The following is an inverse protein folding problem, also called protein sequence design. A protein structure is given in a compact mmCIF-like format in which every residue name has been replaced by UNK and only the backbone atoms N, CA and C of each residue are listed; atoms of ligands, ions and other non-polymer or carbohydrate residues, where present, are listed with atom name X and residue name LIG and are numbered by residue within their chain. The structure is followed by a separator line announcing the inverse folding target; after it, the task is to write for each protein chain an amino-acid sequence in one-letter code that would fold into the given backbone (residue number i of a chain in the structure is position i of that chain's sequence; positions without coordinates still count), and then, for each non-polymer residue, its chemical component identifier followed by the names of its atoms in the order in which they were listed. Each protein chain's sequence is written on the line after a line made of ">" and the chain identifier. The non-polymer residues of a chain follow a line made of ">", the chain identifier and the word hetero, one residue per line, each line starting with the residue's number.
data_IF_500058248935
#
_entry.id   IF_500058248935
#
_cell.length_a   1.000
_cell.length_b   1.000
_cell.length_c   1.000
_cell.angle_alpha   90.00
_cell.angle_beta   90.00
_cell.angle_gamma   90.00
#
_symmetry.space_group_name_H-M   'P 1'
#
loop_
_entity.id
_entity.type
_entity.pdbx_description
1 polymer ?
#
# COMPACT_ATOMS: atom_id res chain seq x y z
N UNK A 1 18.33 3.36 -48.48
CA UNK A 1 17.95 5.19 -48.29
C UNK A 1 18.81 5.39 -47.07
N UNK A 2 19.79 5.70 -46.51
CA UNK A 2 20.06 6.55 -45.54
C UNK A 2 20.01 8.08 -45.35
N UNK A 3 18.84 8.85 -45.21
CA UNK A 3 18.32 10.54 -45.13
C UNK A 3 18.94 10.68 -43.49
N UNK A 4 20.05 11.93 -44.46
CA UNK A 4 20.18 12.45 -42.95
C UNK A 4 19.58 13.08 -42.26
N UNK A 5 19.79 13.28 -41.22
CA UNK A 5 18.40 13.75 -40.22
C UNK A 5 18.61 14.91 -40.39
N UNK A 6 17.19 15.62 -41.01
CA UNK A 6 17.15 16.94 -41.27
C UNK A 6 17.11 18.20 -40.63
N UNK A 7 16.77 17.86 -39.13
CA UNK A 7 17.23 19.15 -37.99
C UNK A 7 17.74 18.33 -36.58
N UNK A 8 18.80 17.99 -37.22
CA UNK A 8 20.06 17.39 -36.16
C UNK A 8 19.92 17.98 -34.72
N UNK A 9 20.41 19.20 -34.55
CA UNK A 9 20.22 19.71 -33.55
C UNK A 9 18.79 20.11 -32.76
N UNK A 10 17.99 20.35 -33.48
CA UNK A 10 16.05 20.46 -32.91
C UNK A 10 15.99 18.82 -32.12
N UNK A 11 16.25 17.54 -32.97
CA UNK A 11 16.30 16.25 -32.31
C UNK A 11 17.23 15.99 -31.14
N UNK A 12 18.73 16.49 -31.32
CA UNK A 12 19.22 16.36 -30.02
C UNK A 12 18.61 17.42 -28.44
N UNK A 13 18.40 18.48 -29.01
CA UNK A 13 17.43 19.22 -27.88
C UNK A 13 16.35 18.77 -27.58
N UNK A 14 15.64 18.26 -28.34
CA UNK A 14 14.51 17.36 -28.01
C UNK A 14 14.64 16.39 -26.88
N UNK A 15 15.73 15.11 -27.19
CA UNK A 15 16.65 14.68 -26.10
C UNK A 15 16.78 14.91 -25.17
N UNK A 16 17.46 16.05 -25.28
CA UNK A 16 18.27 16.17 -23.92
C UNK A 16 16.87 16.89 -22.76
N UNK A 17 15.92 17.75 -23.33
CA UNK A 17 14.97 18.22 -22.55
C UNK A 17 13.56 17.20 -22.07
N UNK A 18 13.26 15.65 -23.19
CA UNK A 18 12.67 14.75 -22.42
C UNK A 18 13.73 14.07 -21.41
N UNK A 19 15.18 13.95 -21.30
CA UNK A 19 15.87 12.82 -20.62
C UNK A 19 15.58 13.68 -19.56
N UNK A 20 15.68 15.58 -19.23
CA UNK A 20 15.90 16.05 -17.99
C UNK A 20 14.13 16.26 -17.21
N UNK A 21 13.17 16.15 -18.52
CA UNK A 21 11.64 16.26 -18.57
C UNK A 21 11.18 14.81 -17.20
N UNK A 22 12.12 13.83 -18.07
CA UNK A 22 11.63 12.47 -17.39
C UNK A 22 12.74 12.27 -16.02
N UNK A 23 13.47 12.39 -15.67
CA UNK A 23 14.26 12.87 -14.96
C UNK A 23 13.51 13.62 -13.34
N UNK A 24 13.25 14.91 -13.86
CA UNK A 24 12.14 15.54 -13.10
C UNK A 24 11.15 14.65 -12.64
N UNK A 25 10.58 14.32 -13.45
CA UNK A 25 9.05 13.86 -13.34
C UNK A 25 9.43 12.46 -12.47
N UNK A 26 10.39 11.77 -12.36
CA UNK A 26 10.76 10.31 -11.93
C UNK A 26 11.18 10.69 -10.49
N UNK A 27 12.27 11.79 -10.36
CA UNK A 27 12.40 12.16 -8.84
C UNK A 27 11.20 12.83 -8.01
N UNK A 28 10.75 13.62 -8.94
CA UNK A 28 9.24 14.00 -8.28
C UNK A 28 8.05 12.80 -7.62
N UNK A 29 8.06 11.86 -7.97
CA UNK A 29 7.12 10.94 -8.11
C UNK A 29 7.94 9.83 -7.16
N UNK A 30 9.21 9.84 -7.33
CA UNK A 30 10.01 9.10 -6.40
C UNK A 30 10.10 9.66 -4.92
N UNK A 31 9.87 10.67 -4.75
CA UNK A 31 9.95 11.64 -3.61
C UNK A 31 8.93 12.02 -2.66
N UNK A 32 7.51 12.14 -3.63
CA UNK A 32 6.11 12.37 -3.48
C UNK A 32 5.39 11.38 -3.37
N UNK A 33 4.77 10.68 -4.20
CA UNK A 33 4.11 9.27 -4.41
C UNK A 33 4.34 8.10 -3.87
N UNK A 34 5.72 7.94 -3.96
CA UNK A 34 6.22 6.15 -3.84
C UNK A 34 6.12 6.65 -1.81
N UNK A 35 6.65 7.20 -1.52
CA UNK A 35 6.78 8.26 0.10
C UNK A 35 5.43 8.44 0.85
N UNK A 36 4.42 8.69 -0.10
CA UNK A 36 2.82 8.99 0.35
C UNK A 36 2.39 7.39 0.15
N UNK A 37 2.71 6.70 -0.99
CA UNK A 37 2.09 5.11 -0.74
C UNK A 37 2.96 4.30 0.13
N UNK A 38 3.95 4.15 0.22
CA UNK A 38 4.78 3.52 1.58
C UNK A 38 4.37 3.81 2.85
N UNK A 39 4.30 5.11 3.05
CA UNK A 39 3.60 6.05 4.19
C UNK A 39 2.10 5.28 4.62
N UNK A 40 1.64 5.90 3.57
CA UNK A 40 -0.37 5.01 3.58
C UNK A 40 0.06 3.62 4.08
N UNK A 41 0.86 2.69 2.85
CA UNK A 41 0.96 1.49 3.51
C UNK A 41 1.56 0.79 4.64
N UNK A 42 2.39 1.66 5.54
CA UNK A 42 2.67 1.01 6.38
C UNK A 42 2.01 1.13 7.78
N UNK A 43 1.10 2.13 7.40
CA UNK A 43 0.48 2.46 8.80
C UNK A 43 -1.15 1.85 8.85
N UNK A 44 -1.42 1.68 7.30
CA UNK A 44 -2.90 1.14 6.94
C UNK A 44 -2.79 -0.48 8.27
N UNK A 45 -2.04 -1.72 8.27
CA UNK A 45 -1.84 -2.80 8.92
C UNK A 45 -1.98 -2.29 10.56
N UNK A 46 -0.93 -1.32 10.83
CA UNK A 46 -1.26 -1.02 12.03
C UNK A 46 -2.47 -0.27 12.64
N UNK A 47 -3.15 0.23 11.80
CA UNK A 47 -4.41 0.36 11.92
C UNK A 47 -5.68 -0.81 12.71
N UNK A 48 -5.10 -1.63 11.84
CA UNK A 48 -6.15 -3.34 12.38
C UNK A 48 -5.45 -4.05 13.01
N UNK A 49 -3.93 -4.56 13.43
CA UNK A 49 -3.55 -5.08 13.93
C UNK A 49 -4.20 -5.33 15.56
N UNK A 50 -4.59 -6.47 15.70
CA UNK A 50 -4.70 -6.84 17.13
C UNK A 50 -3.46 -7.49 17.87
N UNK A 51 -2.43 -7.48 17.48
CA UNK A 51 -1.29 -8.65 18.05
C UNK A 51 -0.18 -7.57 18.21
N UNK A 52 0.02 -7.40 19.19
CA UNK A 52 1.85 -6.46 19.30
C UNK A 52 2.66 -6.93 18.31
N UNK A 53 3.23 -5.47 17.82
CA UNK A 53 4.19 -6.05 16.60
C UNK A 53 5.58 -5.93 17.67
N UNK A 54 6.44 -7.26 17.63
CA UNK A 54 7.69 -7.20 18.45
C UNK A 54 8.51 -6.34 17.59
N UNK A 55 9.37 -5.27 18.30
CA UNK A 55 10.43 -4.50 17.73
C UNK A 55 11.27 -4.90 17.92
N UNK A 56 11.91 -5.48 19.01
CA UNK A 56 13.46 -5.78 19.49
C UNK A 56 13.28 -6.42 20.99
N UNK A 57 14.52 -6.92 20.72
CA UNK A 57 14.55 -7.79 21.65
C UNK A 57 16.20 -7.49 22.75
N UNK A 58 15.71 -6.90 23.84
CA UNK A 58 17.14 -6.11 24.67
C UNK A 58 17.40 -7.40 25.84
N UNK A 59 18.61 -8.04 25.95
CA UNK A 59 18.64 -8.81 26.70
C UNK A 59 19.71 -8.09 27.76
N UNK A 60 18.70 -8.19 29.31
CA UNK A 60 19.55 -7.90 30.93
C UNK A 60 20.61 -8.44 31.23
N UNK A 61 21.47 -8.50 30.78
CA UNK A 61 22.84 -9.23 31.69
C UNK A 61 22.66 -9.10 33.60
N UNK A 62 22.77 -10.27 34.32
CA UNK A 62 22.49 -9.81 36.04
C UNK A 62 21.08 -8.97 36.42
N UNK A 63 20.01 -9.47 35.68
CA UNK A 63 18.95 -9.03 36.86
C UNK A 63 18.51 -9.45 37.75
N UNK A 64 18.48 -8.49 38.39
CA UNK A 64 18.01 -8.17 40.07
C UNK A 64 16.32 -8.71 39.96
N UNK A 65 16.56 -9.62 40.48
CA UNK A 65 15.07 -10.03 40.96
C UNK A 65 14.07 -9.01 42.04
N UNK A 66 15.35 -8.26 43.06
CA UNK A 66 14.59 -7.43 44.16
C UNK A 66 14.36 -5.98 43.61
N UNK A 67 14.59 -5.86 42.12
CA UNK A 67 13.76 -4.65 41.60
C UNK A 67 12.46 -4.59 40.67
N UNK A 68 12.12 -5.98 41.07
CA UNK A 68 10.44 -5.78 41.18
C UNK A 68 9.91 -5.02 41.65
N UNK A 69 8.55 -4.55 41.60
CA UNK A 69 7.38 -4.37 42.31
C UNK A 69 6.24 -4.12 41.86
N UNK A 70 5.11 -4.54 42.38
CA UNK A 70 3.90 -5.17 42.05
C UNK A 70 3.03 -3.96 41.91
N UNK A 71 1.76 -4.15 41.60
CA UNK A 71 0.67 -2.98 41.10
C UNK A 71 0.04 -3.57 40.79
N UNK A 72 -1.54 -3.72 41.62
CA UNK A 72 -2.61 -3.67 41.55
C UNK A 72 -3.61 -3.05 40.47
N UNK A 73 -4.15 -3.61 39.15
CA UNK A 73 -5.23 -3.35 38.73
C UNK A 73 -6.64 -3.07 38.98
N UNK A 74 -7.50 -2.42 38.59
CA UNK A 74 -8.76 -1.98 39.37
C UNK A 74 -9.58 -3.64 39.05
N UNK A 75 -9.36 -4.33 38.69
CA UNK A 75 -10.21 -5.61 38.51
C UNK A 75 -9.42 -6.70 39.38
N UNK A 76 -8.53 -6.23 40.34
CA UNK A 76 -7.91 -6.72 41.26
C UNK A 76 -6.55 -7.63 40.92
N UNK A 77 -6.52 -7.58 39.77
CA UNK A 77 -4.97 -8.60 39.52
C UNK A 77 -3.75 -8.20 39.71
N UNK A 78 -3.04 -8.90 40.27
CA UNK A 78 -1.51 -8.15 40.41
C UNK A 78 -0.39 -8.47 39.55
N UNK A 79 0.06 -7.28 39.06
CA UNK A 79 1.28 -7.36 38.04
C UNK A 79 2.12 -7.04 38.57
N UNK A 80 3.64 -7.64 38.43
CA UNK A 80 4.53 -6.97 38.35
C UNK A 80 5.56 -6.69 37.35
N UNK A 81 5.72 -5.78 37.93
CA UNK A 81 7.25 -4.57 37.01
C UNK A 81 8.31 -4.39 37.17
N UNK A 82 8.92 -3.64 36.49
CA UNK A 82 10.20 -3.34 36.94
C UNK A 82 10.74 -2.09 36.07
N UNK A 83 11.64 -0.55 36.51
CA UNK A 83 12.17 0.31 35.32
C UNK A 83 13.11 -0.25 34.78
N UNK A 84 12.71 0.34 33.62
CA UNK A 84 13.83 0.46 32.42
C UNK A 84 14.32 1.82 32.04
N UNK A 85 15.46 1.76 32.46
CA UNK A 85 15.85 3.12 32.16
C UNK A 85 16.83 3.31 30.95
N UNK A 86 16.26 4.32 29.34
CA UNK A 86 16.68 4.39 28.46
C UNK A 86 16.85 5.93 27.90
N UNK A 87 18.04 6.72 27.57
CA UNK A 87 18.05 7.96 27.37
C UNK A 87 18.12 8.86 28.62
N UNK A 88 18.39 8.72 29.70
CA UNK A 88 17.57 9.04 30.95
C UNK A 88 16.02 9.67 31.12
N UNK A 89 15.48 8.24 30.34
CA UNK A 89 13.92 8.60 30.85
C UNK A 89 13.58 6.84 31.65
N UNK A 90 12.84 7.12 32.30
CA UNK A 90 12.48 5.86 32.92
C UNK A 90 11.42 5.19 32.96
N UNK A 91 11.08 4.28 32.16
CA UNK A 91 9.85 3.32 31.97
C UNK A 91 9.09 2.28 32.87
N UNK A 92 8.34 1.86 33.13
CA UNK A 92 8.04 0.95 34.01
C UNK A 92 7.40 -0.30 32.80
N UNK A 93 7.90 -1.61 33.16
CA UNK A 93 8.05 -2.45 32.06
C UNK A 93 7.59 -3.84 32.85
N UNK A 94 6.73 -4.26 32.35
CA UNK A 94 5.72 -5.53 33.55
C UNK A 94 6.88 -7.08 33.02
N UNK A 95 7.04 -7.81 33.98
CA UNK A 95 8.19 -8.49 34.22
C UNK A 95 7.59 -9.97 34.05
N UNK A 96 7.24 -10.32 32.73
CA UNK A 96 7.09 -11.43 32.41
C UNK A 96 8.02 -12.91 32.76
N UNK A 97 7.83 -13.86 33.89
CA UNK A 97 8.69 -14.94 34.21
C UNK A 97 9.39 -15.70 33.26
N UNK A 98 8.55 -16.21 31.99
CA UNK A 98 8.76 -17.08 30.89
C UNK A 98 10.43 -16.30 30.24
N UNK A 99 10.66 -15.23 30.13
CA UNK A 99 11.60 -14.43 29.70
C UNK A 99 12.76 -14.50 30.68
N UNK A 100 12.88 -15.14 31.81
CA UNK A 100 13.88 -14.73 32.88
C UNK A 100 14.83 -16.23 33.10
N UNK A 101 16.00 -16.65 32.63
CA UNK A 101 16.84 -17.30 32.94
C UNK A 101 17.02 -17.61 34.26
N UNK A 102 17.01 -18.31 35.38
CA UNK A 102 17.61 -18.35 36.44
C UNK A 102 18.87 -19.48 36.28
N UNK A 103 18.95 -19.60 34.99
CA UNK A 103 20.68 -20.65 35.32
C UNK A 103 21.81 -19.30 35.04
N UNK A 104 21.17 -18.57 34.24
CA UNK A 104 22.44 -18.08 33.41
C UNK A 104 22.30 -16.24 34.29
N UNK A 105 21.12 -15.88 34.85
CA UNK A 105 20.53 -14.68 35.31
C UNK A 105 20.33 -13.55 33.75
N UNK A 106 19.83 -13.98 33.02
CA UNK A 106 19.23 -13.21 31.99
C UNK A 106 18.11 -12.82 32.01
N UNK A 107 17.87 -11.93 31.52
CA UNK A 107 16.25 -11.61 31.47
C UNK A 107 16.17 -10.87 30.36
N UNK A 108 15.52 -11.37 28.82
CA UNK A 108 15.24 -11.16 27.64
C UNK A 108 14.43 -10.19 27.60
N UNK A 109 14.19 -8.81 27.71
CA UNK A 109 12.72 -7.96 27.59
C UNK A 109 12.42 -7.75 26.16
N UNK A 110 11.59 -8.18 25.48
CA UNK A 110 10.72 -7.56 24.31
C UNK A 110 10.01 -6.61 24.44
N UNK A 111 10.73 -5.65 23.18
CA UNK A 111 10.05 -4.24 23.35
C UNK A 111 8.69 -4.71 22.40
N UNK A 112 7.79 -4.62 22.54
CA UNK A 112 6.36 -4.39 21.87
C UNK A 112 5.81 -3.19 21.50
N UNK A 113 4.71 -3.09 20.57
CA UNK A 113 4.23 -1.70 20.40
C UNK A 113 2.78 -1.74 20.48
N UNK A 114 1.90 -1.16 21.70
CA UNK A 114 0.25 -1.46 21.38
C UNK A 114 -0.59 -1.24 20.34
N UNK A 115 -1.49 -2.22 19.74
CA UNK A 115 -1.68 -1.46 18.22
C UNK A 115 -3.03 -0.15 18.46
N UNK A 116 -2.78 0.37 17.55
CA UNK A 116 -3.36 1.89 17.60
C UNK A 116 -4.92 2.06 17.44
N UNK A 117 -5.67 0.79 17.71
CA UNK A 117 -6.90 0.51 17.92
C UNK A 117 -7.54 -0.45 18.84
N UNK A 118 -8.33 -0.60 19.56
CA UNK A 118 -8.61 -1.69 20.34
C UNK A 118 -9.03 -2.92 19.93
N UNK A 119 -9.31 -3.34 20.74
CA UNK A 119 -10.01 -5.08 19.87
C UNK A 119 -11.57 -4.93 19.88
N UNK A 120 -12.20 -4.17 19.92
CA UNK A 120 -13.32 -4.22 19.40
C UNK A 120 -13.43 -3.24 18.24
N UNK A 121 -12.73 -2.30 17.37
CA UNK A 121 -12.50 -1.66 16.31
C UNK A 121 -12.35 -2.36 15.60
N UNK A 122 -12.02 -3.98 15.26
CA UNK A 122 -11.05 -4.51 14.38
C UNK A 122 -11.99 -4.24 12.83
N UNK A 123 -13.38 -4.55 12.69
CA UNK A 123 -13.88 -4.48 11.59
C UNK A 123 -14.14 -3.48 11.10
N UNK A 124 -14.50 -1.98 11.72
CA UNK A 124 -14.62 -1.05 11.45
C UNK A 124 -13.40 -0.17 10.83
N UNK A 125 -12.41 -0.65 11.09
CA UNK A 125 -10.92 -0.57 10.72
C UNK A 125 -10.46 -1.17 9.33
N UNK A 126 -11.17 -2.51 9.64
CA UNK A 126 -10.93 -2.93 7.69
C UNK A 126 -11.95 -2.12 6.92
N UNK A 127 -13.16 -1.34 7.47
CA UNK A 127 -13.47 -0.86 6.77
C UNK A 127 -13.34 0.19 5.97
N UNK A 128 -12.99 1.18 6.89
CA UNK A 128 -12.09 2.45 6.81
C UNK A 128 -11.08 2.17 5.97
N UNK A 129 -9.81 0.94 6.24
CA UNK A 129 -8.54 1.02 5.66
C UNK A 129 -9.29 0.47 3.81
N UNK A 130 -10.54 -0.14 3.75
CA UNK A 130 -10.69 0.10 2.20
C UNK A 130 -11.43 0.73 1.87
N UNK A 131 -12.19 1.47 2.39
CA UNK A 131 -12.67 2.83 2.05
C UNK A 131 -11.12 3.89 1.70
N UNK A 132 -9.83 3.59 2.18
CA UNK A 132 -9.30 4.82 2.05
C UNK A 132 -8.20 4.20 0.85
N UNK A 133 -8.33 2.61 0.95
CA UNK A 133 -7.24 2.63 -0.73
C UNK A 133 -8.06 2.58 -1.70
N UNK A 134 -9.58 2.17 -1.73
CA UNK A 134 -10.44 3.07 -2.87
C UNK A 134 -10.09 4.56 -3.20
N UNK A 135 -10.21 5.04 -2.34
CA UNK A 135 -10.21 6.59 -2.55
C UNK A 135 -8.65 6.79 -3.42
N UNK A 136 -7.83 6.61 -2.84
CA UNK A 136 -6.44 6.16 -3.22
C UNK A 136 -5.98 5.73 -4.58
N UNK A 137 -6.86 4.85 -4.62
CA UNK A 137 -6.52 4.41 -6.52
C UNK A 137 -7.47 5.24 -7.60
N UNK A 138 -8.70 5.42 -6.81
CA UNK A 138 -9.36 6.41 -8.09
C UNK A 138 -8.73 7.48 -8.04
N UNK A 139 -8.11 8.22 -6.61
CA UNK A 139 -7.67 9.52 -7.07
C UNK A 139 -6.38 9.67 -7.68
N UNK A 140 -5.98 8.78 -7.56
CA UNK A 140 -4.08 8.67 -8.53
C UNK A 140 -4.94 8.12 -9.76
N UNK A 141 -6.06 7.70 -10.36
CA UNK A 141 -6.19 7.40 -12.02
C UNK A 141 -6.77 8.59 -12.25
N UNK A 142 -7.54 9.23 -11.27
CA UNK A 142 -8.44 10.24 -11.84
C UNK A 142 -7.26 11.54 -12.18
N UNK A 143 -5.87 11.51 -11.35
CA UNK A 143 -4.89 12.21 -11.77
C UNK A 143 -3.86 11.75 -12.87
N UNK A 144 -4.80 10.13 -13.29
CA UNK A 144 -3.76 10.04 -14.47
C UNK A 144 -3.44 10.76 -16.22
N UNK A 145 -2.97 11.56 -16.42
CA UNK A 145 -2.83 12.36 -16.93
C UNK A 145 -2.63 11.60 -18.65
N UNK A 146 -2.49 10.21 -18.86
CA UNK A 146 -2.38 9.41 -19.85
C UNK A 146 -3.89 9.16 -19.99
N UNK A 147 -4.58 8.74 -19.22
CA UNK A 147 -5.72 8.69 -18.94
C UNK A 147 -6.88 9.40 -19.87
N UNK A 148 -6.63 10.78 -19.00
CA UNK A 148 -7.39 11.82 -19.48
C UNK A 148 -6.88 12.24 -20.86
N UNK A 149 -5.62 11.77 -21.51
CA UNK A 149 -5.52 11.80 -22.90
C UNK A 149 -5.99 11.08 -23.94
N UNK A 150 -6.12 9.86 -23.64
CA UNK A 150 -7.07 8.96 -23.99
C UNK A 150 -8.77 9.38 -24.27
N UNK A 151 -8.79 9.72 -22.68
CA UNK A 151 -10.58 10.54 -22.81
C UNK A 151 -10.83 11.40 -24.15
N UNK A 152 -9.75 12.13 -24.30
CA UNK A 152 -10.33 13.24 -25.20
C UNK A 152 -9.86 12.42 -26.10
N UNK A 153 -9.29 11.42 -26.72
CA UNK A 153 -9.34 11.04 -27.90
C UNK A 153 -10.83 10.13 -28.20
N UNK A 154 -11.14 9.43 -27.42
CA UNK A 154 -12.57 8.71 -27.73
C UNK A 154 -13.36 9.56 -28.09
N UNK A 155 -13.69 10.84 -26.86
CA UNK A 155 -14.47 12.28 -27.07
C UNK A 155 -14.37 12.76 -28.33
N UNK A 156 -13.43 13.00 -28.99
CA UNK A 156 -13.17 13.41 -30.18
C UNK A 156 -13.97 12.28 -31.51
N UNK A 157 -13.37 11.12 -31.35
CA UNK A 157 -13.95 10.14 -32.22
C UNK A 157 -15.45 9.53 -32.04
N UNK A 158 -15.60 10.26 -30.80
CA UNK A 158 -17.12 9.51 -30.84
C UNK A 158 -18.57 10.62 -31.07
N UNK A 159 -17.37 12.22 -31.27
CA UNK A 159 -18.50 13.18 -31.98
C UNK A 159 -19.05 13.96 -30.08
N UNK A 160 -18.64 13.45 -29.38
CA UNK A 160 -18.42 14.04 -27.89
C UNK A 160 -19.87 13.08 -27.26
N UNK A 161 -20.39 11.70 -28.18
CA UNK A 161 -21.23 11.26 -27.28
C UNK A 161 -20.48 10.19 -26.05
N UNK A 162 -19.39 10.31 -26.01
CA UNK A 162 -18.70 9.38 -24.89
C UNK A 162 -17.65 11.08 -24.24
N UNK A 163 -18.17 11.50 -22.90
CA UNK A 163 -17.56 12.92 -22.15
C UNK A 163 -16.11 12.18 -22.01
N UNK A 164 -14.69 12.67 -21.98
CA UNK A 164 -13.97 12.80 -21.27
C UNK A 164 -13.87 12.38 -19.85
N UNK A 165 -14.76 13.00 -18.99
CA UNK A 165 -15.01 12.84 -17.70
C UNK A 165 -15.90 11.56 -17.33
N UNK A 166 -16.31 11.14 -17.93
CA UNK A 166 -17.27 9.94 -17.76
C UNK A 166 -16.04 8.59 -18.10
N UNK A 167 -15.78 8.57 -18.86
CA UNK A 167 -14.03 7.73 -19.31
C UNK A 167 -13.22 7.44 -18.02
N UNK A 168 -12.79 8.74 -17.46
CA UNK A 168 -12.10 8.95 -16.15
C UNK A 168 -12.79 8.36 -14.88
N UNK A 169 -14.13 8.88 -14.86
CA UNK A 169 -15.02 8.42 -13.79
C UNK A 169 -14.53 6.89 -13.91
N UNK A 170 -15.27 6.21 -14.91
CA UNK A 170 -15.46 4.55 -14.65
C UNK A 170 -14.44 4.38 -14.47
N UNK A 171 -13.12 4.56 -14.82
CA UNK A 171 -11.92 3.94 -15.35
C UNK A 171 -11.48 3.77 -13.70
N UNK A 172 -11.63 4.95 -13.21
CA UNK A 172 -10.82 5.79 -11.67
C UNK A 172 -12.35 4.69 -10.93
N UNK A 173 -13.04 4.43 -11.10
CA UNK A 173 -14.13 3.80 -10.28
C UNK A 173 -13.75 1.91 -9.96
N UNK A 174 -13.25 1.28 -11.30
CA UNK A 174 -12.80 0.37 -11.62
C UNK A 174 -11.59 -0.08 -10.92
N UNK A 175 -10.63 1.07 -10.84
CA UNK A 175 -9.41 1.05 -10.47
C UNK A 175 -9.27 0.67 -8.79
N UNK A 176 -10.56 1.61 -8.06
CA UNK A 176 -10.85 1.78 -7.27
C UNK A 176 -11.27 0.31 -6.34
N UNK A 177 -11.80 -0.27 -7.13
CA UNK A 177 -12.94 -1.36 -6.80
C UNK A 177 -11.06 -2.65 -6.70
N UNK A 178 -10.44 -2.75 -7.97
CA UNK A 178 -9.43 -3.59 -8.02
C UNK A 178 -8.46 -3.33 -6.89
N UNK A 179 -8.06 -1.92 -6.35
CA UNK A 179 -7.15 -1.68 -5.08
C UNK A 179 -7.72 -2.30 -3.88
N UNK A 180 -9.51 -2.39 -4.00
CA UNK A 180 -9.94 -2.80 -2.62
C UNK A 180 -9.37 -4.54 -2.75
N UNK A 181 -9.65 -4.67 -3.84
CA UNK A 181 -9.45 -6.46 -4.15
C UNK A 181 -8.47 -6.76 -3.67
N UNK A 182 -7.17 -5.96 -4.00
CA UNK A 182 -6.06 -6.47 -4.22
C UNK A 182 -5.41 -6.03 -2.56
N UNK A 183 -5.89 -5.46 -1.83
CA UNK A 183 -5.72 -5.15 -0.40
C UNK A 183 -6.41 -6.00 0.45
N UNK A 184 -7.84 -6.70 -0.38
CA UNK A 184 -8.70 -7.82 0.49
C UNK A 184 -7.64 -8.94 0.14
N UNK A 185 -6.87 -9.32 -1.04
CA UNK A 185 -6.10 -10.56 -1.04
C UNK A 185 -4.73 -10.60 -0.13
N UNK A 186 -4.37 -9.00 0.12
CA UNK A 186 -2.83 -9.40 1.20
C UNK A 186 -3.77 -9.94 2.19
N UNK A 187 -4.75 -9.20 2.80
CA UNK A 187 -5.07 -9.46 4.39
C UNK A 187 -5.84 -10.82 4.25
N UNK A 188 -6.72 -11.28 3.45
CA UNK A 188 -7.06 -12.21 3.50
C UNK A 188 -6.04 -13.59 2.96
N UNK A 189 -5.10 -13.75 2.82
CA UNK A 189 -4.11 -14.17 2.37
C UNK A 189 -4.55 -15.00 1.06
N UNK A 190 -5.36 -14.46 0.14
CA UNK A 190 -6.07 -14.99 -1.10
C UNK A 190 -5.19 -15.22 -2.09
N UNK A 191 -5.52 -16.41 -2.78
CA UNK A 191 -4.14 -16.97 -3.81
C UNK A 191 -5.04 -16.00 -4.82
N UNK A 192 -4.01 -15.66 -5.64
CA UNK A 192 -3.84 -14.08 -6.56
C UNK A 192 -5.09 -15.23 -7.92
N UNK A 193 -4.67 -15.84 -7.99
CA UNK A 193 -5.32 -16.48 -8.99
C UNK A 193 -6.86 -16.94 -8.82
N UNK A 194 -7.75 -16.84 -7.56
CA UNK A 194 -8.82 -16.73 -7.31
C UNK A 194 -9.28 -15.73 -7.65
N UNK A 195 -8.81 -14.41 -7.80
CA UNK A 195 -9.35 -13.10 -7.82
C UNK A 195 -8.96 -12.90 -9.41
N UNK A 196 -7.66 -13.39 -10.37
CA UNK A 196 -7.55 -13.10 -11.63
C UNK A 196 -8.51 -13.70 -12.51
N UNK A 197 -8.87 -15.09 -12.70
CA UNK A 197 -9.09 -16.17 -13.21
C UNK A 197 -10.34 -15.78 -13.58
N UNK A 198 -11.59 -15.55 -12.44
CA UNK A 198 -13.00 -15.38 -12.61
C UNK A 198 -13.46 -13.94 -13.23
N UNK A 199 -12.32 -13.11 -12.73
CA UNK A 199 -12.37 -11.39 -13.38
C UNK A 199 -12.32 -11.84 -15.19
N UNK A 200 -11.12 -12.70 -15.53
CA UNK A 200 -10.90 -12.56 -16.92
C UNK A 200 -11.69 -13.29 -17.73
N UNK A 201 -12.31 -14.58 -17.13
CA UNK A 201 -13.54 -15.34 -17.57
C UNK A 201 -14.82 -14.02 -17.80
N UNK A 202 -15.44 -13.43 -16.79
CA UNK A 202 -15.65 -12.35 -16.88
C UNK A 202 -15.80 -11.70 -18.05
N UNK A 203 -14.73 -11.00 -18.14
CA UNK A 203 -14.76 -9.89 -19.12
C UNK A 203 -14.67 -10.31 -20.65
N UNK A 204 -14.03 -11.96 -20.79
CA UNK A 204 -14.32 -12.60 -22.04
C UNK A 204 -15.73 -12.60 -22.23
N UNK A 205 -16.51 -12.79 -21.24
CA UNK A 205 -17.91 -13.17 -21.79
C UNK A 205 -18.23 -11.37 -21.83
N UNK A 206 -18.15 -10.62 -20.88
CA UNK A 206 -18.31 -9.50 -21.67
C UNK A 206 -18.07 -8.63 -22.64
N UNK A 207 -16.52 -8.91 -23.57
CA UNK A 207 -16.14 -8.71 -24.82
C UNK A 207 -17.10 -9.75 -25.56
N UNK A 208 -17.57 -10.61 -25.51
CA UNK A 208 -17.91 -11.35 -26.42
C UNK A 208 -19.50 -10.71 -26.71
N UNK A 209 -19.98 -10.14 -26.33
CA UNK A 209 -21.78 -9.52 -25.83
C UNK A 209 -21.14 -7.88 -26.66
N UNK A 210 -20.17 -7.40 -26.28
CA UNK A 210 -20.22 -5.86 -26.74
C UNK A 210 -19.37 -5.77 -27.91
N UNK A 211 -19.73 -4.54 -28.17
CA UNK A 211 -19.43 -3.98 -29.63
C UNK A 211 -18.02 -3.45 -29.76
N UNK A 212 -17.43 -3.58 -30.71
CA UNK A 212 -15.73 -3.99 -31.02
C UNK A 212 -15.32 -2.23 -30.42
N UNK A 213 -15.98 -1.20 -30.34
CA UNK A 213 -15.52 -0.07 -29.69
C UNK A 213 -15.47 0.02 -28.60
N UNK A 214 -16.57 -0.43 -28.21
CA UNK A 214 -16.53 -0.07 -26.39
C UNK A 214 -15.39 -1.13 -26.23
N UNK A 215 -15.01 -2.79 -26.58
CA UNK A 215 -14.26 -3.40 -26.04
C UNK A 215 -13.05 -2.91 -26.04
N UNK A 216 -12.09 -2.26 -27.46
CA UNK A 216 -11.29 -1.84 -27.97
C UNK A 216 -10.62 -0.11 -26.59
N UNK A 217 -11.87 0.22 -26.06
CA UNK A 217 -11.97 1.66 -25.26
C UNK A 217 -11.66 0.45 -23.36
N UNK A 218 -12.31 -0.79 -23.27
CA UNK A 218 -12.54 -1.14 -22.18
C UNK A 218 -10.63 -1.99 -22.04
N UNK A 219 -10.10 -2.23 -22.94
CA UNK A 219 -8.93 -3.10 -22.74
C UNK A 219 -7.61 -2.25 -23.13
N UNK A 220 -7.72 -1.01 -23.72
CA UNK A 220 -6.95 0.36 -23.83
C UNK A 220 -7.17 0.81 -22.40
N UNK A 221 -7.81 0.87 -21.94
CA UNK A 221 -8.37 1.84 -20.68
C UNK A 221 -7.42 1.44 -19.79
N UNK A 222 -6.88 -0.29 -19.31
CA UNK A 222 -6.30 -1.07 -18.29
C UNK A 222 -4.98 -0.48 -18.79
N UNK A 223 -4.27 -0.93 -19.89
CA UNK A 223 -2.66 -0.21 -20.07
C UNK A 223 -2.62 1.10 -19.83
N UNK A 224 -3.51 2.36 -20.17
CA UNK A 224 -3.38 3.77 -19.87
C UNK A 224 -3.61 4.13 -18.51
N UNK A 225 -4.37 3.23 -17.47
CA UNK A 225 -4.45 3.06 -16.30
C UNK A 225 -2.80 3.39 -15.42
N UNK A 226 -1.97 2.40 -16.10
CA UNK A 226 -0.59 1.87 -15.48
C UNK A 226 0.44 2.97 -16.15
N UNK A 227 -0.04 4.11 -15.72
CA UNK A 227 0.83 5.34 -15.67
C UNK A 227 2.17 5.70 -15.07
N UNK A 228 2.57 7.08 -14.81
CA UNK A 228 3.27 7.80 -14.20
C UNK A 228 2.99 7.80 -12.77
N UNK A 229 2.15 8.21 -12.03
CA UNK A 229 1.62 7.99 -11.01
C UNK A 229 0.46 7.38 -10.36
N UNK A 230 -0.02 6.01 -10.92
CA UNK A 230 -0.92 5.07 -10.49
C UNK A 230 0.16 3.72 -9.59
N UNK A 231 1.00 3.09 -10.70
CA UNK A 231 1.77 2.54 -10.66
C UNK A 231 2.79 2.49 -9.49
N UNK A 232 3.52 3.46 -9.27
CA UNK A 232 4.83 4.44 -8.54
C UNK A 232 3.39 3.99 -6.89
N UNK A 233 2.59 4.47 -6.76
CA UNK A 233 1.69 4.54 -5.50
C UNK A 233 0.91 3.02 -5.11
N UNK A 234 0.60 2.77 -6.23
CA UNK A 234 -0.01 1.27 -5.90
C UNK A 234 0.88 0.46 -5.26
N UNK A 235 2.01 0.70 -6.39
CA UNK A 235 3.58 -0.55 -5.91
C UNK A 235 4.23 -0.14 -4.34
N UNK A 236 3.84 0.84 -3.93
CA UNK A 236 4.34 1.25 -2.93
C UNK A 236 3.29 0.93 -1.59
N UNK A 237 2.35 1.18 -2.16
CA UNK A 237 1.41 1.00 -0.69
C UNK A 237 1.09 -0.61 -0.88
N UNK A 238 1.25 -1.70 -1.46
CA UNK A 238 1.30 -2.81 -1.94
C UNK A 238 2.51 -3.48 -1.13
N UNK A 239 3.84 -3.18 -1.93
CA UNK A 239 4.96 -3.63 -0.92
C UNK A 239 4.86 -3.03 0.72
N UNK A 240 4.67 -1.76 1.09
CA UNK A 240 4.24 -1.66 3.10
C UNK A 240 3.48 -2.38 3.40
N UNK A 241 2.42 -3.02 2.53
CA UNK A 241 1.71 -3.46 3.46
C UNK A 241 1.84 -5.34 3.52
N UNK A 242 2.58 -5.56 2.22
CA UNK A 242 3.27 -7.06 2.14
C UNK A 242 4.07 -7.22 3.33
N UNK A 243 5.42 -6.25 3.32
CA UNK A 243 6.08 -5.99 4.34
C UNK A 243 5.72 -6.25 5.46
N UNK A 244 5.10 -5.39 6.23
CA UNK A 244 4.20 -5.14 7.16
C UNK A 244 3.58 -6.96 7.90
N UNK A 245 2.93 -7.38 6.83
CA UNK A 245 2.36 -8.57 7.15
C UNK A 245 3.29 -9.92 6.77
N UNK A 246 4.54 -9.43 6.39
CA UNK A 246 5.55 -10.65 6.31
C UNK A 246 4.77 -11.38 4.73
N UNK A 247 4.35 -11.14 4.22
CA UNK A 247 3.67 -11.85 3.11
C UNK A 247 4.70 -11.35 2.04
N UNK A 248 5.51 -12.26 0.75
CA UNK A 248 6.37 -12.16 -0.03
C UNK A 248 5.67 -11.42 -1.45
N UNK A 249 4.68 -11.63 -1.77
CA UNK A 249 3.91 -11.12 -2.87
C UNK A 249 2.81 -10.05 -2.36
N UNK A 250 3.44 -8.98 -1.90
CA UNK A 250 2.71 -7.14 -2.53
C UNK A 250 2.49 -6.87 -3.98
N UNK A 251 3.20 -8.00 -4.92
CA UNK A 251 2.91 -6.83 -6.25
C UNK A 251 1.65 -7.36 -6.92
N UNK A 252 0.83 -7.94 -6.32
CA UNK A 252 -0.01 -8.86 -6.81
C UNK A 252 -1.50 -7.74 -6.93
N UNK A 253 -1.20 -6.91 -6.01
CA UNK A 253 -2.43 -5.72 -5.93
C UNK A 253 -1.96 -5.26 -7.49
N UNK A 254 -1.24 -4.97 -7.76
CA UNK A 254 -1.00 -3.96 -9.21
C UNK A 254 -1.58 -5.00 -10.52
N UNK A 255 -1.94 -6.30 -10.19
CA UNK A 255 -2.33 -7.09 -11.18
C UNK A 255 -3.84 -7.12 -11.11
N UNK A 256 -4.23 -6.12 -10.12
CA UNK A 256 -6.17 -6.18 -9.67
C UNK A 256 -6.33 -4.83 -10.32
#
# INVERSE_FOLDING_TARGET
>A
LREKLRYKDEIVLGIIFTLIGMTLLTSGIKLGLASLGGEVGAQLPRAFSSEEEFIDRVVINNFDKDLLYYTIEPDGTQKTYFNFSENGRIRPVEFHEELFDEASGKYEYIITRPPLFGSKLSVLGIILVLAFAFGMGYGATMAEPALSAMGMTVESITVGTIRRTQIVQVVSFGVGIGMVAGLCRILFDLPLVWLIVPSYILLIALTLISEEEFTSIAWDSGGVTTGPVTVPLVLAMGLSIGGELEISDGFGVLAL
#
